data_IF_986338959621
#
_entry.id   IF_986338959621
#
_cell.length_a   1.000
_cell.length_b   1.000
_cell.length_c   1.000
_cell.angle_alpha   90.00
_cell.angle_beta   90.00
_cell.angle_gamma   90.00
#
_symmetry.space_group_name_H-M   'P 1'
#
loop_
_entity.id
_entity.type
_entity.pdbx_description
1 polymer ?
#
# COMPACT_ATOMS: atom_id res chain seq x y z
N UNK A 1 -42.93 47.81 9.83
CA UNK A 1 -40.86 47.75 10.08
C UNK A 1 -40.14 47.69 9.70
N UNK A 2 -39.90 48.35 8.64
CA UNK A 2 -39.03 49.46 8.54
C UNK A 2 -37.35 49.25 8.72
N UNK A 3 -37.10 49.24 7.11
CA UNK A 3 -35.78 49.70 6.82
C UNK A 3 -34.33 49.33 6.71
N UNK A 4 -33.57 48.79 5.59
CA UNK A 4 -32.35 48.66 5.37
C UNK A 4 -31.65 50.22 6.15
N UNK A 5 -30.02 49.67 6.31
CA UNK A 5 -29.31 50.73 6.35
C UNK A 5 -27.44 50.60 6.26
N UNK A 6 -26.47 49.72 6.15
CA UNK A 6 -25.13 50.30 5.69
C UNK A 6 -24.03 50.67 6.63
N UNK A 7 -23.04 50.36 6.10
CA UNK A 7 -21.77 51.35 6.70
C UNK A 7 -21.37 51.01 7.74
N UNK A 8 -20.04 51.87 8.44
CA UNK A 8 -18.44 51.41 8.14
C UNK A 8 -17.34 51.95 8.89
N UNK A 9 -16.00 51.96 9.30
CA UNK A 9 -14.97 52.35 10.20
C UNK A 9 -14.58 51.33 11.31
N UNK A 10 -13.81 51.56 11.82
CA UNK A 10 -12.34 52.19 11.86
C UNK A 10 -11.73 52.81 13.08
N UNK A 11 -10.31 52.25 13.09
CA UNK A 11 -9.58 53.13 14.46
C UNK A 11 -9.12 52.37 15.70
N UNK A 12 -8.09 51.71 15.58
CA UNK A 12 -7.08 52.06 16.09
C UNK A 12 -6.16 52.04 17.32
N UNK A 13 -5.61 51.25 17.64
CA UNK A 13 -4.60 51.50 18.70
C UNK A 13 -3.34 51.00 18.75
N UNK A 14 -2.30 52.39 19.96
CA UNK A 14 -1.56 53.50 19.43
C UNK A 14 0.21 52.90 20.22
N UNK A 15 1.16 53.32 19.65
CA UNK A 15 2.84 52.86 20.04
C UNK A 15 3.41 53.84 21.17
N UNK A 16 4.45 53.22 21.58
CA UNK A 16 5.93 53.61 21.58
C UNK A 16 5.77 53.52 23.32
N UNK A 17 7.57 53.94 23.98
CA UNK A 17 8.54 54.43 23.31
C UNK A 17 9.84 53.62 23.71
N UNK A 18 10.97 54.01 22.82
CA UNK A 18 12.37 53.44 22.78
C UNK A 18 13.12 54.90 23.80
N UNK A 19 14.36 53.91 24.28
CA UNK A 19 15.44 54.87 24.83
C UNK A 19 16.68 54.80 24.63
N UNK A 20 17.73 55.69 24.15
CA UNK A 20 18.58 55.41 22.89
C UNK A 20 20.01 55.76 24.31
N UNK A 21 21.26 55.18 24.17
CA UNK A 21 22.34 56.37 24.86
C UNK A 21 23.87 55.33 24.21
N UNK A 22 24.58 55.53 23.29
CA UNK A 22 25.79 56.38 23.17
C UNK A 22 27.24 55.94 23.19
N UNK A 23 28.14 56.35 22.57
CA UNK A 23 29.23 56.28 22.07
C UNK A 23 30.69 55.24 23.12
N UNK A 24 31.41 54.90 22.46
CA UNK A 24 32.96 54.11 23.06
C UNK A 24 34.29 54.92 23.55
N UNK A 25 35.20 53.95 23.71
CA UNK A 25 36.46 53.63 22.51
C UNK A 25 36.86 52.95 22.97
N UNK A 26 37.88 51.57 21.97
CA UNK A 26 39.32 51.31 22.01
C UNK A 26 40.18 50.48 23.21
N UNK A 27 40.76 49.47 22.37
CA UNK A 27 41.98 48.51 23.46
C UNK A 27 41.41 46.96 23.43
N UNK A 28 42.25 46.06 23.05
CA UNK A 28 43.70 46.10 22.61
C UNK A 28 43.41 44.67 21.40
N UNK A 29 44.35 44.40 21.01
CA UNK A 29 44.98 43.02 19.95
C UNK A 29 44.81 41.73 21.06
N UNK A 30 44.65 39.98 20.73
CA UNK A 30 45.75 39.41 20.59
C UNK A 30 45.12 38.70 19.57
N UNK A 31 46.26 38.27 18.80
CA UNK A 31 46.19 37.44 17.87
C UNK A 31 46.49 35.65 18.54
N UNK A 32 45.80 34.76 17.84
CA UNK A 32 45.64 33.28 18.19
C UNK A 32 45.02 32.80 17.07
N UNK A 33 46.06 31.75 15.88
CA UNK A 33 45.72 30.39 15.21
C UNK A 33 44.66 30.19 14.60
N UNK A 34 44.82 30.32 13.30
CA UNK A 34 43.66 29.77 12.50
C UNK A 34 43.07 28.27 13.01
N UNK A 35 42.02 27.33 12.61
CA UNK A 35 42.15 26.55 11.88
C UNK A 35 40.84 27.41 10.12
N UNK A 36 41.08 27.37 9.18
CA UNK A 36 40.16 26.99 8.03
C UNK A 36 39.08 26.17 7.97
N UNK A 37 37.90 26.90 8.60
CA UNK A 37 36.82 25.92 8.08
C UNK A 37 37.03 25.11 7.13
N UNK A 38 36.91 23.85 6.70
CA UNK A 38 36.74 23.00 5.69
C UNK A 38 35.46 23.33 5.34
N UNK A 39 34.98 23.10 4.00
CA UNK A 39 33.47 22.92 3.53
C UNK A 39 32.76 21.33 4.36
N UNK A 40 32.29 21.51 5.30
CA UNK A 40 31.43 20.25 5.49
C UNK A 40 31.20 19.46 4.20
N UNK A 41 32.01 18.43 3.79
CA UNK A 41 31.24 17.74 2.46
C UNK A 41 30.11 17.46 2.95
N UNK A 42 28.93 18.75 2.15
CA UNK A 42 27.48 17.90 2.13
C UNK A 42 27.50 16.56 1.90
N UNK A 43 27.62 15.15 2.63
CA UNK A 43 27.40 14.15 3.29
C UNK A 43 25.97 13.70 2.69
N UNK A 44 24.99 13.46 1.35
CA UNK A 44 24.15 12.95 0.99
C UNK A 44 23.47 12.40 2.04
N UNK A 45 22.96 12.99 3.12
CA UNK A 45 21.97 11.83 3.86
C UNK A 45 21.17 11.33 3.35
N UNK A 46 21.32 10.28 2.69
CA UNK A 46 20.33 9.35 2.10
C UNK A 46 19.03 9.25 2.70
N UNK A 47 18.01 9.91 2.74
CA UNK A 47 16.86 10.16 3.16
C UNK A 47 16.47 8.48 3.43
N UNK A 48 16.07 8.05 4.70
CA UNK A 48 15.96 6.76 4.86
C UNK A 48 14.37 6.34 4.10
N UNK A 49 14.62 5.50 3.69
CA UNK A 49 13.09 5.44 2.35
C UNK A 49 12.41 4.50 3.67
N UNK A 50 11.11 5.80 2.93
CA UNK A 50 9.81 5.60 4.26
C UNK A 50 9.51 3.50 4.25
N UNK A 51 9.31 2.86 5.21
CA UNK A 51 9.01 1.81 5.27
C UNK A 51 7.68 1.83 6.35
N UNK A 52 6.00 0.89 5.59
CA UNK A 52 5.27 1.10 5.92
C UNK A 52 5.00 0.12 7.16
N UNK A 53 3.93 0.07 7.93
CA UNK A 53 3.77 -0.51 8.99
C UNK A 53 3.40 -1.89 8.43
N UNK A 54 3.81 -3.31 9.01
CA UNK A 54 3.53 -4.53 8.76
C UNK A 54 1.93 -4.70 8.58
N UNK A 55 0.71 -5.19 7.37
CA UNK A 55 -0.27 -4.88 7.53
C UNK A 55 -1.13 -3.99 6.57
N UNK A 56 -0.05 -2.50 6.18
CA UNK A 56 -0.55 -1.51 5.71
C UNK A 56 -0.41 -1.67 4.01
N UNK A 57 0.48 -2.53 3.84
CA UNK A 57 0.69 -2.62 2.31
C UNK A 57 -0.56 -3.63 2.12
N UNK A 58 -0.60 -4.83 2.73
CA UNK A 58 -1.67 -5.75 2.34
C UNK A 58 -3.21 -5.22 1.82
N UNK A 59 -3.72 -4.60 3.44
CA UNK A 59 -5.07 -3.84 3.08
C UNK A 59 -5.53 -2.90 2.22
N UNK A 60 -3.92 -2.44 1.75
CA UNK A 60 -3.74 -1.47 0.51
C UNK A 60 -4.39 -2.11 -1.10
N UNK A 61 -3.84 -3.47 -0.84
CA UNK A 61 -3.64 -4.94 -2.20
C UNK A 61 -5.33 -5.08 -1.98
N UNK A 62 -5.47 -5.60 -0.94
CA UNK A 62 -6.69 -6.13 -0.70
C UNK A 62 -8.01 -5.01 -1.37
N UNK A 63 -8.17 -3.74 -0.78
CA UNK A 63 -8.78 -2.65 -1.77
C UNK A 63 -8.81 -2.84 -2.74
N UNK A 64 -7.75 -3.00 -3.44
CA UNK A 64 -7.10 -2.52 -4.74
C UNK A 64 -7.84 -3.92 -5.94
N UNK A 65 -7.87 -4.68 -5.62
CA UNK A 65 -7.85 -6.38 -5.84
C UNK A 65 -9.68 -6.54 -5.93
N UNK A 66 -10.28 -6.11 -4.78
CA UNK A 66 -11.38 -6.01 -4.56
C UNK A 66 -12.42 -5.16 -5.40
N UNK A 67 -11.92 -4.27 -5.69
CA UNK A 67 -12.20 -2.99 -6.74
C UNK A 67 -12.19 -3.47 -8.29
N UNK A 68 -11.14 -3.96 -8.38
CA UNK A 68 -10.98 -4.71 -9.95
C UNK A 68 -11.68 -6.14 -10.24
N UNK A 69 -11.72 -6.66 -11.67
CA UNK A 69 -11.65 -7.79 -11.74
C UNK A 69 -10.78 -8.38 -13.06
N UNK A 70 -9.40 -7.97 -12.67
CA UNK A 70 -8.32 -8.44 -13.50
C UNK A 70 -7.82 -9.36 -12.88
N UNK A 71 -7.77 -10.48 -14.25
CA UNK A 71 -7.25 -12.02 -14.36
C UNK A 71 -5.76 -11.74 -13.47
N UNK A 72 -5.76 -12.34 -12.28
CA UNK A 72 -4.17 -11.72 -11.45
C UNK A 72 -3.11 -13.36 -11.44
N UNK A 73 -3.59 -14.24 -12.42
CA UNK A 73 -2.78 -15.32 -13.00
C UNK A 73 -2.23 -15.13 -14.39
N UNK A 74 -0.75 -15.13 -14.37
CA UNK A 74 -0.10 -15.26 -15.78
C UNK A 74 -0.58 -16.13 -16.59
N UNK A 75 -1.79 -15.37 -17.92
CA UNK A 75 -1.66 -16.42 -18.96
C UNK A 75 -1.08 -17.67 -19.50
N UNK A 76 0.36 -17.02 -19.69
CA UNK A 76 1.12 -18.14 -20.32
C UNK A 76 1.72 -19.94 -19.32
N UNK A 77 2.14 -19.58 -17.98
CA UNK A 77 2.38 -20.63 -17.40
C UNK A 77 0.37 -21.76 -17.17
N UNK A 78 -0.63 -20.61 -16.89
CA UNK A 78 -1.79 -21.19 -17.04
C UNK A 78 -2.05 -22.04 -18.08
N UNK A 79 -1.63 -21.45 -19.56
CA UNK A 79 -2.15 -21.90 -20.57
C UNK A 79 -1.20 -23.66 -20.86
N UNK A 80 0.10 -23.33 -20.25
CA UNK A 80 0.38 -24.52 -20.02
C UNK A 80 0.22 -25.68 -18.89
N UNK A 81 -0.14 -25.17 -18.05
CA UNK A 81 -0.65 -26.41 -17.06
C UNK A 81 -2.20 -27.08 -17.73
N UNK A 82 -3.04 -25.87 -18.06
CA UNK A 82 -4.04 -26.52 -19.35
C UNK A 82 -3.42 -27.80 -19.98
N UNK A 83 -2.89 -27.39 -20.73
CA UNK A 83 -2.04 -28.33 -21.74
C UNK A 83 -1.63 -29.46 -21.33
N UNK A 84 -0.70 -29.38 -20.22
CA UNK A 84 -0.41 -30.78 -19.28
C UNK A 84 -1.20 -31.42 -19.17
N UNK A 85 -2.38 -30.75 -18.29
CA UNK A 85 -3.60 -31.60 -17.72
C UNK A 85 -4.28 -32.51 -19.28
N UNK A 86 -4.52 -31.90 -20.55
CA UNK A 86 -5.23 -31.83 -21.67
C UNK A 86 -4.05 -33.27 -21.97
N UNK A 87 -3.15 -33.61 -22.11
CA UNK A 87 -2.32 -34.53 -22.59
C UNK A 87 -2.45 -35.39 -21.79
N UNK A 88 -2.74 -35.12 -20.60
CA UNK A 88 -2.59 -36.48 -19.28
C UNK A 88 -3.78 -37.42 -19.57
N UNK A 89 -4.75 -36.70 -20.02
CA UNK A 89 -6.34 -37.54 -20.32
C UNK A 89 -6.59 -37.65 -21.66
N UNK A 90 -6.59 -36.73 -22.66
CA UNK A 90 -6.86 -37.06 -23.59
C UNK A 90 -5.33 -36.94 -25.07
N UNK A 91 -5.00 -37.60 -25.30
CA UNK A 91 -4.15 -37.61 -26.08
C UNK A 91 -4.89 -36.78 -27.94
N UNK A 92 -6.20 -36.72 -27.79
CA UNK A 92 -6.62 -36.35 -28.73
C UNK A 92 -7.00 -34.88 -29.34
N UNK A 93 -6.80 -34.34 -28.09
CA UNK A 93 -6.96 -32.67 -28.20
C UNK A 93 -6.05 -32.26 -27.94
N UNK A 94 -5.59 -31.99 -29.14
CA UNK A 94 -4.10 -30.65 -29.49
C UNK A 94 -4.57 -29.36 -29.36
N UNK A 95 -5.44 -28.89 -29.78
CA UNK A 95 -5.87 -27.55 -29.74
C UNK A 95 -6.72 -27.22 -29.48
N UNK A 96 -6.96 -25.93 -28.26
CA UNK A 96 -7.71 -24.87 -27.37
C UNK A 96 -7.99 -23.96 -28.56
N UNK A 97 -9.47 -23.44 -28.28
CA UNK A 97 -9.27 -21.99 -28.41
C UNK A 97 -9.27 -20.79 -27.54
N UNK A 98 -8.80 -19.81 -27.66
CA UNK A 98 -8.49 -18.68 -27.27
C UNK A 98 -9.52 -18.44 -25.92
N UNK A 99 -10.79 -18.51 -26.18
CA UNK A 99 -12.24 -18.28 -25.89
C UNK A 99 -12.08 -19.00 -24.53
N UNK A 100 -12.21 -20.36 -25.23
CA UNK A 100 -11.80 -21.44 -24.04
C UNK A 100 -11.01 -21.28 -22.89
N UNK A 101 -9.89 -20.94 -23.39
CA UNK A 101 -8.41 -20.91 -22.04
C UNK A 101 -8.96 -19.71 -20.96
N UNK A 102 -9.48 -18.01 -21.68
CA UNK A 102 -10.18 -17.49 -21.18
C UNK A 102 -11.10 -17.90 -19.99
N UNK A 103 -11.94 -18.55 -20.66
CA UNK A 103 -13.27 -18.84 -19.46
C UNK A 103 -13.08 -20.05 -18.51
N UNK A 104 -11.88 -20.69 -19.06
CA UNK A 104 -11.35 -21.48 -17.53
C UNK A 104 -9.92 -20.93 -16.85
N UNK A 105 -9.40 -19.63 -16.89
CA UNK A 105 -8.92 -19.40 -15.94
C UNK A 105 -9.97 -18.39 -15.23
N UNK A 106 -10.75 -17.67 -15.76
CA UNK A 106 -11.85 -16.70 -15.15
C UNK A 106 -12.90 -18.28 -14.07
N UNK A 107 -13.32 -19.05 -14.46
CA UNK A 107 -13.64 -19.70 -13.46
C UNK A 107 -12.54 -20.69 -12.13
N UNK A 108 -11.42 -20.62 -12.77
CA UNK A 108 -10.48 -21.03 -11.64
C UNK A 108 -9.83 -20.35 -10.66
N UNK A 109 -9.65 -18.65 -10.78
CA UNK A 109 -9.79 -17.65 -10.23
C UNK A 109 -10.87 -17.42 -9.37
N UNK A 110 -11.85 -17.49 -9.74
CA UNK A 110 -13.22 -17.46 -9.17
C UNK A 110 -13.31 -18.55 -8.27
N UNK A 111 -13.05 -19.36 -8.76
CA UNK A 111 -13.10 -20.93 -7.36
C UNK A 111 -11.76 -20.44 -6.40
N UNK A 112 -11.49 -19.86 -6.73
CA UNK A 112 -9.98 -19.76 -5.55
C UNK A 112 -10.25 -18.62 -4.75
N UNK A 113 -10.29 -17.34 -5.53
CA UNK A 113 -11.12 -16.37 -4.28
C UNK A 113 -12.31 -17.24 -3.88
N UNK A 114 -13.14 -17.51 -3.84
CA UNK A 114 -14.28 -18.28 -2.62
C UNK A 114 -13.42 -18.93 -1.85
N UNK A 115 -12.60 -19.89 -2.41
CA UNK A 115 -12.18 -21.02 -1.49
C UNK A 115 -11.35 -20.28 -0.10
N UNK A 116 -10.74 -19.02 -0.87
CA UNK A 116 -9.71 -18.31 0.00
C UNK A 116 -10.96 -17.03 1.22
N UNK A 117 -11.85 -16.90 0.64
CA UNK A 117 -12.84 -16.56 1.35
C UNK A 117 -13.47 -17.47 2.77
N UNK A 118 -13.85 -18.66 2.29
CA UNK A 118 -14.48 -19.91 3.18
C UNK A 118 -13.29 -19.60 4.42
N UNK A 119 -12.02 -19.93 3.78
CA UNK A 119 -10.80 -20.22 4.63
C UNK A 119 -10.33 -18.78 5.52
N UNK A 120 -10.81 -17.83 4.73
CA UNK A 120 -10.58 -16.15 5.69
C UNK A 120 -11.56 -16.72 7.35
N UNK A 121 -12.80 -17.10 6.83
CA UNK A 121 -13.97 -17.19 7.61
C UNK A 121 -13.05 -18.33 9.25
N UNK A 122 -12.44 -19.41 9.06
CA UNK A 122 -12.11 -20.26 9.32
C UNK A 122 -11.00 -19.56 10.51
N UNK A 123 -10.04 -19.06 9.89
CA UNK A 123 -8.93 -18.26 10.46
C UNK A 123 -9.64 -17.64 11.60
N UNK A 124 -10.33 -16.37 10.92
CA UNK A 124 -11.00 -15.82 11.70
C UNK A 124 -11.50 -16.75 13.18
N UNK A 125 -12.02 -17.19 12.97
CA UNK A 125 -12.94 -18.62 13.70
C UNK A 125 -11.88 -18.87 14.72
N UNK A 126 -11.01 -19.26 14.65
CA UNK A 126 -9.61 -19.94 15.07
C UNK A 126 -8.78 -18.65 15.69
N UNK A 127 -9.34 -17.38 16.14
CA UNK A 127 -8.62 -15.99 16.37
C UNK A 127 -6.90 -15.89 15.35
N UNK A 128 -6.97 -16.32 14.49
CA UNK A 128 -5.74 -15.77 13.92
C UNK A 128 -5.98 -15.11 12.42
N UNK A 129 -5.48 -14.19 11.96
CA UNK A 129 -5.42 -13.61 10.42
C UNK A 129 -4.11 -14.51 9.14
N UNK A 130 -3.91 -15.27 9.75
CA UNK A 130 -2.78 -16.09 8.51
C UNK A 130 -3.57 -17.45 8.29
N UNK A 131 -4.02 -17.31 6.97
CA UNK A 131 -4.19 -18.68 7.10
C UNK A 131 -3.12 -19.95 7.12
N UNK A 132 -3.94 -20.66 6.95
CA UNK A 132 -3.06 -22.22 7.05
C UNK A 132 -3.67 -23.25 6.27
N UNK A 133 -2.82 -24.39 6.33
CA UNK A 133 -3.80 -25.48 5.84
C UNK A 133 -4.74 -25.96 5.99
N UNK A 134 -4.45 -26.36 6.89
CA UNK A 134 -5.68 -26.78 7.73
C UNK A 134 -7.40 -25.46 7.70
N UNK A 135 -7.07 -24.26 7.63
CA UNK A 135 -8.91 -23.80 7.26
C UNK A 135 -8.85 -23.82 5.83
N UNK A 136 -8.30 -24.21 5.00
CA UNK A 136 -8.36 -24.78 3.63
C UNK A 136 -9.14 -26.25 3.58
N UNK A 137 -8.47 -27.34 4.09
CA UNK A 137 -8.70 -28.45 4.87
C UNK A 137 -10.63 -28.55 5.22
N UNK A 138 -10.74 -27.10 6.26
CA UNK A 138 -11.66 -27.73 6.81
C UNK A 138 -12.72 -26.70 5.77
N UNK A 139 -12.89 -25.67 5.53
CA UNK A 139 -13.29 -25.22 4.24
C UNK A 139 -14.02 -25.69 3.13
N UNK A 140 -13.20 -26.96 2.64
CA UNK A 140 -13.29 -27.71 1.62
C UNK A 140 -14.15 -28.93 1.94
N UNK A 141 -13.76 -29.64 3.78
CA UNK A 141 -15.06 -30.41 3.92
C UNK A 141 -15.98 -29.96 4.14
N UNK A 142 -16.48 -28.80 5.43
CA UNK A 142 -17.83 -28.27 4.70
C UNK A 142 -18.56 -28.31 3.82
N UNK A 143 -17.90 -27.20 2.86
CA UNK A 143 -18.19 -26.81 1.67
C UNK A 143 -18.26 -27.75 0.39
N UNK A 144 -18.15 -29.20 0.86
CA UNK A 144 -17.94 -30.54 -0.10
C UNK A 144 -17.44 -30.34 -1.57
N UNK A 145 -16.39 -29.07 -1.24
CA UNK A 145 -15.54 -28.50 -2.40
C UNK A 145 -14.33 -29.52 -2.78
N UNK A 146 -14.82 -30.94 -3.30
CA UNK A 146 -13.80 -31.72 -3.66
C UNK A 146 -13.57 -33.08 -2.83
N UNK A 147 -13.24 -33.53 -3.73
CA UNK A 147 -13.33 -35.53 -2.96
C UNK A 147 -13.23 -35.79 -2.07
N UNK A 148 -14.68 -36.26 -1.22
CA UNK A 148 -14.49 -37.02 -0.13
C UNK A 148 -13.05 -38.20 0.05
N UNK A 149 -12.14 -38.36 1.09
CA UNK A 149 -11.31 -38.79 1.46
C UNK A 149 -11.86 -40.44 1.07
#
# INVERSE_FOLDING_TARGET
>A
MSVKFTKFDGGVSTPSPRRKSTAGPSTRRAESATPRRTPRSSGTQRQKKHRYRPGTVALREIRHFQKSCNLLIPAAPFIRTVREITSQYSQQVNRWKPEALVALQEAAEDFLVHLFEDAMLCAIHAKRVTLMKKDFELARRLGGKGRPW
#
